data_IF_023214966375
#
_entry.id   IF_023214966375
#
_cell.length_a   1.000
_cell.length_b   1.000
_cell.length_c   1.000
_cell.angle_alpha   90.00
_cell.angle_beta   90.00
_cell.angle_gamma   90.00
#
_symmetry.space_group_name_H-M   'P 1'
#
loop_
_entity.id
_entity.type
_entity.pdbx_description
1 polymer ?
#
# COMPACT_ATOMS: atom_id res chain seq x y z
N UNK A 1 -10.61 -61.76 33.61
CA UNK A 1 -10.56 -62.50 32.86
C UNK A 1 -11.97 -62.51 31.68
N UNK A 2 -11.41 -61.94 30.29
CA UNK A 2 -12.10 -62.17 29.65
C UNK A 2 -12.61 -63.16 29.10
N UNK A 3 -13.94 -62.96 28.52
CA UNK A 3 -14.34 -64.76 28.22
C UNK A 3 -13.87 -65.08 27.26
N UNK A 4 -14.11 -66.35 26.83
CA UNK A 4 -13.45 -67.08 25.85
C UNK A 4 -14.31 -66.69 24.52
N UNK A 5 -15.49 -66.33 24.39
CA UNK A 5 -16.11 -65.84 23.35
C UNK A 5 -15.61 -64.47 22.64
N UNK A 6 -15.18 -63.44 23.87
CA UNK A 6 -14.83 -62.08 23.68
C UNK A 6 -13.23 -62.13 22.92
N UNK A 7 -12.47 -62.88 23.31
CA UNK A 7 -11.31 -63.87 22.32
C UNK A 7 -11.48 -63.78 20.83
N UNK A 8 -12.56 -64.84 20.68
CA UNK A 8 -12.84 -65.55 19.21
C UNK A 8 -13.33 -63.91 18.20
N UNK A 9 -13.93 -63.50 19.16
CA UNK A 9 -14.49 -62.08 18.49
C UNK A 9 -13.48 -60.59 17.85
N UNK A 10 -12.42 -60.99 19.18
CA UNK A 10 -11.59 -60.06 18.88
C UNK A 10 -10.57 -60.96 17.59
N UNK A 11 -10.86 -61.83 17.25
CA UNK A 11 -9.48 -62.65 16.59
C UNK A 11 -9.89 -62.77 14.92
N UNK A 12 -12.16 -62.37 15.25
CA UNK A 12 -12.90 -62.21 14.07
C UNK A 12 -12.39 -61.11 13.12
N UNK A 13 -12.22 -59.89 14.37
CA UNK A 13 -12.05 -58.56 13.78
C UNK A 13 -10.77 -58.29 13.22
N UNK A 14 -9.86 -59.08 13.93
CA UNK A 14 -8.51 -58.63 13.37
C UNK A 14 -8.03 -59.15 12.49
N UNK A 15 -8.75 -60.53 11.82
CA UNK A 15 -8.73 -61.06 10.69
C UNK A 15 -9.66 -60.61 9.41
N UNK A 16 -10.66 -59.76 9.93
CA UNK A 16 -11.38 -59.17 8.69
C UNK A 16 -10.60 -57.30 8.74
N UNK A 17 -9.79 -56.99 9.44
CA UNK A 17 -9.31 -55.86 9.16
C UNK A 17 -7.51 -56.20 8.31
N UNK A 18 -7.23 -57.47 8.83
CA UNK A 18 -5.97 -57.82 8.06
C UNK A 18 -6.36 -57.89 6.82
N UNK A 19 -7.36 -58.63 6.39
CA UNK A 19 -8.26 -58.87 4.82
C UNK A 19 -8.73 -57.88 4.00
N UNK A 20 -8.74 -56.60 5.03
CA UNK A 20 -9.33 -55.65 4.42
C UNK A 20 -7.97 -54.63 3.36
N UNK A 21 -8.26 -54.67 2.49
CA UNK A 21 -7.24 -54.01 1.63
C UNK A 21 -6.82 -52.75 1.89
N UNK A 22 -6.20 -52.13 2.27
CA UNK A 22 -5.88 -50.59 2.36
C UNK A 22 -6.17 -49.97 1.46
N UNK A 23 -7.20 -48.67 1.35
CA UNK A 23 -6.80 -48.04 0.26
C UNK A 23 -5.92 -47.27 -0.23
N UNK A 24 -4.86 -47.42 -1.04
CA UNK A 24 -3.67 -46.67 -0.95
C UNK A 24 -4.23 -45.22 -1.44
N UNK A 25 -3.51 -44.30 -0.93
CA UNK A 25 -3.83 -43.00 -2.22
C UNK A 25 -2.89 -43.47 -3.61
N UNK A 26 -4.27 -42.78 -4.72
CA UNK A 26 -3.88 -42.99 -6.04
C UNK A 26 -2.27 -42.67 -6.12
N UNK A 27 -1.26 -43.14 -6.79
CA UNK A 27 0.11 -42.53 -7.29
C UNK A 27 0.17 -40.87 -7.42
N UNK A 28 -0.84 -40.41 -7.97
CA UNK A 28 -0.96 -38.83 -8.08
C UNK A 28 -1.53 -37.89 -7.06
N UNK A 29 -1.72 -38.76 -6.36
CA UNK A 29 -2.79 -37.70 -4.83
C UNK A 29 -1.81 -36.61 -4.30
N UNK A 30 -0.65 -36.62 -4.09
CA UNK A 30 0.44 -35.51 -3.30
C UNK A 30 0.58 -34.89 -4.57
N UNK A 31 0.76 -35.22 -6.02
CA UNK A 31 0.74 -34.24 -7.08
C UNK A 31 -0.53 -33.12 -7.21
N UNK A 32 -1.70 -33.71 -7.31
CA UNK A 32 -3.07 -33.35 -7.40
C UNK A 32 -2.95 -32.17 -6.49
N UNK A 33 -2.64 -32.58 -5.22
CA UNK A 33 -3.23 -32.16 -3.84
C UNK A 33 -1.92 -30.79 -3.54
N UNK A 34 -0.81 -30.88 -4.08
CA UNK A 34 -0.04 -29.74 -4.39
C UNK A 34 -0.07 -28.97 -5.45
N UNK A 35 -0.69 -29.19 -6.58
CA UNK A 35 -1.53 -28.51 -7.82
C UNK A 35 -2.45 -27.74 -7.20
N UNK A 36 -3.74 -28.15 -6.95
CA UNK A 36 -4.38 -27.19 -6.09
C UNK A 36 -4.43 -26.34 -4.99
N UNK A 37 -3.25 -26.59 -4.05
CA UNK A 37 -2.74 -26.14 -2.97
C UNK A 37 -1.80 -25.00 -3.39
N UNK A 38 -1.47 -25.11 -5.10
CA UNK A 38 -0.44 -23.42 -5.79
C UNK A 38 -1.40 -22.68 -6.28
N UNK A 39 -2.42 -23.80 -6.60
CA UNK A 39 -3.10 -22.31 -7.61
C UNK A 39 -4.42 -21.73 -6.30
N UNK A 40 -4.95 -22.48 -5.53
CA UNK A 40 -4.65 -21.05 -4.35
C UNK A 40 -4.05 -20.26 -3.32
N UNK A 41 -2.59 -20.52 -3.59
CA UNK A 41 -1.71 -19.77 -2.73
C UNK A 41 -1.25 -18.56 -3.76
N UNK A 42 -1.54 -18.90 -5.15
CA UNK A 42 -1.50 -18.14 -6.43
C UNK A 42 -2.11 -17.05 -6.23
N UNK A 43 -3.78 -17.65 -6.59
CA UNK A 43 -4.79 -16.60 -5.77
C UNK A 43 -4.82 -15.93 -4.64
N UNK A 44 -4.15 -16.27 -3.65
CA UNK A 44 -3.84 -15.77 -2.22
C UNK A 44 -2.44 -14.92 -2.44
N UNK A 45 -2.15 -14.48 -3.07
CA UNK A 45 -0.89 -13.39 -3.68
C UNK A 45 -1.40 -12.76 -2.76
N UNK A 46 -1.44 -11.69 -1.51
CA UNK A 46 -1.12 -10.55 -0.90
C UNK A 46 -0.55 -9.65 -2.07
N UNK A 47 -1.28 -9.29 -3.53
CA UNK A 47 -0.74 -8.34 -3.98
C UNK A 47 -0.74 -6.62 -3.30
N UNK A 48 0.63 -6.43 -3.28
CA UNK A 48 0.60 -5.35 -2.27
C UNK A 48 0.65 -4.35 -2.88
N UNK A 49 -1.21 -3.64 -2.57
CA UNK A 49 -1.64 -2.33 -3.36
C UNK A 49 -0.69 -1.35 -2.68
N UNK A 50 -0.22 -0.22 -3.62
CA UNK A 50 0.52 0.89 -3.74
C UNK A 50 -0.48 1.48 -2.60
N UNK A 51 0.12 1.97 -1.19
CA UNK A 51 -0.51 3.01 -0.14
C UNK A 51 -1.35 4.27 -0.72
N UNK A 52 -0.88 4.56 -1.77
CA UNK A 52 -1.43 5.18 -2.69
C UNK A 52 -1.00 5.45 -3.83
N UNK A 53 -2.52 5.85 -4.64
CA UNK A 53 -2.40 4.92 -6.13
C UNK A 53 -1.35 6.59 -6.52
N UNK A 54 -0.72 6.27 -7.97
CA UNK A 54 0.09 7.10 -8.87
C UNK A 54 -1.08 8.07 -9.12
N UNK A 55 -2.15 8.25 -8.86
CA UNK A 55 -2.97 9.47 -9.59
C UNK A 55 -2.99 10.45 -8.48
N UNK A 56 -3.22 10.03 -7.30
CA UNK A 56 -3.12 10.75 -6.28
C UNK A 56 -1.77 11.38 -5.86
N UNK A 57 -0.51 11.11 -6.49
CA UNK A 57 0.78 11.06 -6.49
C UNK A 57 0.86 12.71 -7.01
N UNK A 58 -0.03 12.28 -8.46
CA UNK A 58 -0.22 13.41 -9.53
C UNK A 58 -1.14 14.91 -8.86
N UNK A 59 -2.15 14.10 -8.43
CA UNK A 59 -2.64 15.47 -7.48
C UNK A 59 -2.54 16.13 -6.97
N UNK A 60 -0.83 15.82 -5.40
CA UNK A 60 -0.06 16.13 -4.82
C UNK A 60 0.66 17.08 -5.26
N UNK A 61 1.43 16.27 -6.08
CA UNK A 61 2.39 17.29 -7.32
C UNK A 61 1.84 18.94 -7.88
N UNK A 62 0.39 18.48 -8.76
CA UNK A 62 0.29 20.05 -8.94
C UNK A 62 -0.34 20.49 -7.84
N UNK A 63 -0.83 20.20 -6.88
CA UNK A 63 -1.54 21.28 -5.66
C UNK A 63 -0.27 22.18 -5.11
N UNK A 64 0.94 20.93 -4.74
CA UNK A 64 2.11 21.46 -4.49
C UNK A 64 2.98 23.08 -5.67
N UNK A 65 2.65 22.70 -7.03
CA UNK A 65 3.13 23.38 -7.61
C UNK A 65 1.91 24.73 -8.06
N UNK A 66 0.78 24.54 -7.63
CA UNK A 66 -0.08 25.59 -8.15
C UNK A 66 -0.24 26.59 -6.29
N UNK A 67 0.34 25.86 -5.06
CA UNK A 67 0.80 26.82 -4.18
C UNK A 67 1.79 27.55 -4.51
N UNK A 68 3.16 26.98 -5.41
CA UNK A 68 4.29 27.82 -5.45
C UNK A 68 3.70 28.56 -6.01
N UNK A 69 3.02 28.67 -7.31
CA UNK A 69 3.17 29.49 -8.30
C UNK A 69 2.45 30.83 -7.81
N UNK A 70 1.37 30.44 -6.41
CA UNK A 70 0.38 31.19 -6.00
C UNK A 70 1.15 32.06 -5.47
N UNK A 71 2.37 31.90 -4.84
CA UNK A 71 3.51 32.53 -3.80
C UNK A 71 4.36 33.86 -4.85
N UNK A 72 4.73 32.67 -5.50
CA UNK A 72 5.86 33.78 -6.98
C UNK A 72 4.80 34.96 -7.39
N UNK A 73 4.15 34.56 -8.03
CA UNK A 73 3.04 35.66 -8.98
C UNK A 73 2.10 36.12 -8.45
N UNK A 74 1.42 35.79 -7.36
CA UNK A 74 0.24 36.58 -7.04
C UNK A 74 0.10 36.95 -5.40
N UNK A 75 0.90 36.38 -4.20
CA UNK A 75 0.97 36.89 -2.83
C UNK A 75 1.40 37.91 -2.82
N UNK A 76 0.87 39.19 -1.90
CA UNK A 76 1.67 40.60 -1.80
C UNK A 76 3.31 40.73 -1.23
N UNK A 77 3.72 41.89 -2.09
CA UNK A 77 5.20 42.25 -1.86
C UNK A 77 5.01 42.63 -0.80
N UNK A 78 5.64 41.94 0.35
CA UNK A 78 6.33 42.65 1.68
C UNK A 78 7.92 42.38 2.06
N UNK A 79 8.58 41.54 0.84
CA UNK A 79 9.59 41.04 0.90
C UNK A 79 10.21 40.05 -0.39
N UNK A 80 9.99 40.30 -1.47
CA UNK A 80 10.60 39.87 -2.90
C UNK A 80 12.04 39.83 -3.06
N UNK A 81 12.79 40.37 -1.89
CA UNK A 81 13.64 40.16 -2.31
C UNK A 81 14.67 39.47 -3.29
N UNK A 82 14.60 37.55 -2.09
CA UNK A 82 14.75 36.58 -2.89
C UNK A 82 14.06 36.58 -4.33
N UNK A 83 13.23 36.28 -4.65
CA UNK A 83 12.00 36.40 -5.82
C UNK A 83 12.73 37.41 -7.00
N UNK A 84 12.77 38.75 -6.52
CA UNK A 84 13.34 39.40 -7.54
C UNK A 84 14.77 39.07 -8.70
N UNK A 85 15.77 38.27 -8.03
CA UNK A 85 16.27 37.80 -8.64
C UNK A 85 16.14 36.90 -10.06
N UNK A 86 15.21 36.52 -10.42
CA UNK A 86 14.34 35.47 -10.72
C UNK A 86 13.46 36.63 -12.41
N UNK A 87 14.12 36.69 -13.21
CA UNK A 87 13.84 37.14 -14.62
C UNK A 87 12.28 36.90 -14.87
N UNK A 88 11.25 37.27 -13.94
CA UNK A 88 10.18 36.81 -14.62
C UNK A 88 9.17 38.10 -14.41
N UNK A 89 9.61 39.03 -14.50
CA UNK A 89 8.55 40.37 -15.00
C UNK A 89 7.87 40.66 -16.43
N UNK A 90 8.18 39.09 -17.17
CA UNK A 90 7.16 39.48 -18.63
C UNK A 90 5.69 38.63 -18.22
N UNK A 91 5.78 37.74 -17.39
CA UNK A 91 4.87 36.75 -17.03
C UNK A 91 3.33 37.74 -15.77
N UNK A 92 2.40 38.81 -16.49
CA UNK A 92 1.35 39.33 -16.41
C UNK A 92 0.12 38.24 -15.96
N UNK A 93 0.00 37.33 -14.78
CA UNK A 93 -0.89 36.97 -14.60
C UNK A 93 -2.11 37.43 -13.91
N UNK A 94 -3.45 37.50 -14.66
CA UNK A 94 -5.10 37.69 -13.94
C UNK A 94 -4.80 37.32 -12.54
N UNK A 95 -5.25 38.77 -11.34
CA UNK A 95 -5.48 38.34 -10.34
C UNK A 95 -6.56 37.74 -10.15
N UNK A 96 -6.72 36.40 -10.06
CA UNK A 96 -7.81 35.90 -9.94
C UNK A 96 -8.03 35.95 -8.48
N UNK A 97 -9.49 36.23 -8.02
CA UNK A 97 -9.64 37.28 -6.76
C UNK A 97 -10.69 35.61 -6.27
N UNK A 98 -10.59 34.71 -6.48
CA UNK A 98 -11.16 33.26 -5.87
C UNK A 98 -10.98 33.28 -4.19
N UNK A 99 -10.22 33.77 -3.48
CA UNK A 99 -10.11 33.56 -2.06
C UNK A 99 -10.43 35.55 -1.52
N UNK A 100 -10.87 36.36 -2.24
CA UNK A 100 -10.53 37.47 -2.00
C UNK A 100 -11.12 38.00 -0.23
N UNK A 101 -12.18 37.41 0.37
CA UNK A 101 -11.85 37.05 1.83
C UNK A 101 -11.54 36.26 2.98
N UNK A 102 -10.32 35.72 2.18
CA UNK A 102 -9.60 35.00 3.22
C UNK A 102 -8.24 35.91 3.54
N UNK A 103 -8.05 36.44 3.92
CA UNK A 103 -6.81 37.09 4.73
C UNK A 103 -5.39 35.80 4.79
N UNK A 104 -4.89 35.08 4.54
CA UNK A 104 -3.60 34.41 5.33
C UNK A 104 -2.69 35.29 5.63
N UNK A 105 -1.73 34.81 6.75
CA UNK A 105 -0.69 35.70 7.31
C UNK A 105 0.43 35.11 6.02
N UNK A 106 1.27 35.93 5.74
CA UNK A 106 2.69 35.55 4.87
C UNK A 106 3.01 34.05 5.87
N UNK A 107 3.96 34.08 6.90
CA UNK A 107 3.76 33.40 7.37
C UNK A 107 3.15 31.98 7.44
N UNK A 108 2.23 32.13 8.26
CA UNK A 108 1.20 30.72 7.53
C UNK A 108 1.27 30.51 6.08
N UNK A 109 1.23 31.21 4.97
CA UNK A 109 1.21 31.01 3.93
C UNK A 109 2.78 29.95 3.79
N UNK A 110 3.94 30.63 3.75
CA UNK A 110 5.10 29.93 3.78
C UNK A 110 5.09 28.41 4.89
N UNK A 111 4.46 28.56 5.41
CA UNK A 111 4.24 27.25 6.46
C UNK A 111 4.02 26.28 5.80
N UNK A 112 2.59 26.57 5.46
CA UNK A 112 1.66 25.95 4.66
C UNK A 112 2.34 25.07 3.69
N UNK A 113 3.14 25.46 2.76
CA UNK A 113 3.83 25.52 1.63
C UNK A 113 5.31 24.63 2.06
N UNK A 114 5.75 24.72 2.99
CA UNK A 114 7.26 23.97 3.68
C UNK A 114 6.24 22.42 4.44
N UNK A 115 4.96 22.67 4.93
CA UNK A 115 4.73 21.49 5.65
C UNK A 115 4.13 20.72 4.03
N UNK A 116 3.12 21.38 2.88
CA UNK A 116 3.62 20.32 2.07
C UNK A 116 4.34 19.68 1.57
N UNK A 117 5.63 20.32 1.41
CA UNK A 117 6.87 19.63 0.88
C UNK A 117 7.30 18.49 1.85
N UNK A 118 7.19 18.83 3.07
CA UNK A 118 7.65 18.10 4.15
C UNK A 118 7.12 16.69 4.20
N UNK A 119 5.55 16.50 3.82
CA UNK A 119 4.96 15.33 4.00
C UNK A 119 5.16 14.88 2.64
N UNK A 120 5.19 15.35 1.50
CA UNK A 120 5.58 14.98 0.20
C UNK A 120 6.97 14.21 0.19
N UNK A 121 8.34 14.50 0.83
CA UNK A 121 8.99 14.18 1.03
C UNK A 121 8.87 12.75 2.12
N UNK A 122 8.28 12.59 3.18
CA UNK A 122 8.02 11.93 3.99
C UNK A 122 7.35 10.95 4.09
N UNK A 123 6.25 10.70 2.85
CA UNK A 123 5.30 9.69 2.62
C UNK A 123 6.45 8.46 1.45
N UNK A 124 7.54 8.84 0.70
CA UNK A 124 8.24 8.21 0.31
C UNK A 124 9.49 7.36 1.37
N UNK A 125 9.94 8.10 2.11
CA UNK A 125 10.55 7.58 3.55
C UNK A 125 10.28 6.65 3.93
N UNK A 126 8.73 7.16 4.52
CA UNK A 126 8.47 5.91 4.97
C UNK A 126 7.99 4.68 4.41
N UNK A 127 7.10 4.77 2.91
CA UNK A 127 7.15 3.94 2.24
C UNK A 127 8.68 3.00 1.84
N UNK A 128 9.87 3.46 1.94
CA UNK A 128 11.17 2.91 1.17
C UNK A 128 11.21 1.97 2.44
N UNK A 129 11.42 2.33 4.01
CA UNK A 129 11.15 1.89 5.29
C UNK A 129 10.62 0.47 5.61
N UNK A 130 8.85 0.99 5.60
CA UNK A 130 7.89 -0.45 5.91
C UNK A 130 8.65 -1.31 4.40
N UNK A 131 8.32 -0.70 3.44
CA UNK A 131 8.88 -2.07 2.07
C UNK A 131 10.09 -2.74 2.34
N UNK A 132 11.58 -2.19 2.88
CA UNK A 132 12.21 -2.90 2.92
C UNK A 132 12.20 -3.70 4.12
N UNK A 133 10.86 -3.71 5.84
CA UNK A 133 10.96 -4.23 6.89
C UNK A 133 10.01 -5.63 6.15
N UNK A 134 9.21 -5.27 5.22
CA UNK A 134 7.96 -6.28 4.65
C UNK A 134 8.55 -7.22 3.89
N UNK A 135 9.53 -6.99 3.53
CA UNK A 135 10.13 -8.17 2.29
C UNK A 135 10.70 -9.59 3.61
N UNK A 136 9.79 -10.31 3.58
CA UNK A 136 9.80 -11.59 3.51
C UNK A 136 9.63 -12.50 2.75
#
# INVERSE_FOLDING_TARGET
MKSEHDKELEQLVEKFMENSQTESPSFEFTSKVMQEINQLSVSKSIAYKPLISKTVWWLLSAGLCALVLYIVFIAPSQSKEWASSLPLEYIKIPKLNVFSGIKFSQSTMYGMAMLAIMVMVQIPLLKHYFNSRLKV
#
